data_IF_175803126143
#
_entry.id   IF_175803126143
#
_cell.length_a   1.000
_cell.length_b   1.000
_cell.length_c   1.000
_cell.angle_alpha   90.00
_cell.angle_beta   90.00
_cell.angle_gamma   90.00
#
_symmetry.space_group_name_H-M   'P 1'
#
loop_
_entity.id
_entity.type
_entity.pdbx_description
1 polymer ?
#
# COMPACT_ATOMS: atom_id res chain seq x y z
N UNK A 1 19.70 7.11 -19.49
CA UNK A 1 18.72 7.43 -18.96
C UNK A 1 18.46 7.68 -17.51
N UNK A 2 18.51 7.51 -17.81
CA UNK A 2 17.95 6.87 -16.64
C UNK A 2 17.10 6.60 -16.20
N UNK A 3 17.45 6.13 -15.35
CA UNK A 3 16.14 5.69 -15.59
C UNK A 3 15.86 5.83 -14.06
N UNK A 4 15.16 5.60 -13.54
CA UNK A 4 14.76 5.80 -12.37
C UNK A 4 14.25 4.68 -12.40
N UNK A 5 14.70 4.31 -11.03
CA UNK A 5 14.25 3.00 -10.87
C UNK A 5 13.00 2.95 -10.10
N UNK A 6 12.51 1.95 -10.03
CA UNK A 6 11.40 1.89 -9.37
C UNK A 6 11.88 0.89 -7.84
N UNK A 7 10.84 1.96 -6.93
CA UNK A 7 11.32 1.36 -5.92
C UNK A 7 10.14 0.14 -5.80
N UNK A 8 10.32 -1.21 -5.21
CA UNK A 8 9.71 -2.05 -4.35
C UNK A 8 9.55 -3.23 -5.49
N UNK A 9 8.57 -4.21 -5.37
CA UNK A 9 8.21 -5.02 -6.52
C UNK A 9 6.87 -4.51 -7.37
N UNK A 10 6.94 -5.10 -8.45
CA UNK A 10 5.59 -4.86 -9.01
C UNK A 10 4.57 -5.14 -8.50
N UNK A 11 5.13 -6.81 -7.67
CA UNK A 11 3.83 -8.08 -7.82
C UNK A 11 4.17 -8.66 -6.87
N UNK A 12 3.59 -9.33 -5.78
CA UNK A 12 4.03 -10.54 -4.84
C UNK A 12 3.19 -11.54 -4.97
N UNK A 13 4.00 -12.91 -5.04
CA UNK A 13 2.85 -13.92 -4.57
C UNK A 13 3.08 -14.04 -3.19
N UNK A 14 1.48 -14.44 -2.67
CA UNK A 14 1.22 -14.73 -1.19
C UNK A 14 1.37 -16.08 -1.22
N UNK A 15 1.46 -16.55 -0.08
CA UNK A 15 1.29 -17.99 0.89
C UNK A 15 0.23 -18.70 0.14
N UNK A 16 -0.80 -18.25 0.05
CA UNK A 16 -2.05 -18.77 -0.66
C UNK A 16 -1.76 -19.25 -2.10
N UNK A 17 -0.89 -18.15 -2.62
CA UNK A 17 -1.23 -18.59 -4.39
C UNK A 17 -1.44 -17.76 -5.03
N UNK A 18 -2.03 -16.60 -4.39
CA UNK A 18 -2.68 -15.30 -4.98
C UNK A 18 -1.79 -14.35 -5.12
N UNK A 19 -2.03 -13.14 -6.27
CA UNK A 19 -0.80 -12.50 -6.54
C UNK A 19 -1.18 -11.08 -6.30
N UNK A 20 0.01 -10.30 -5.24
CA UNK A 20 -0.72 -8.72 -4.90
C UNK A 20 0.56 -8.01 -5.43
N UNK A 21 -0.58 -7.02 -6.26
CA UNK A 21 0.38 -6.56 -7.35
C UNK A 21 0.16 -4.89 -6.82
N UNK A 22 0.35 -3.93 -8.14
CA UNK A 22 0.19 -2.59 -7.87
C UNK A 22 -1.49 -2.37 -8.02
N UNK A 23 -1.81 -2.94 -8.86
CA UNK A 23 -3.00 -2.83 -9.68
C UNK A 23 -4.38 -3.25 -8.58
N UNK A 24 -3.28 -3.97 -7.17
CA UNK A 24 -4.57 -4.05 -6.83
C UNK A 24 -4.97 -2.59 -5.38
N UNK A 25 -3.85 -1.74 -5.69
CA UNK A 25 -4.05 -0.46 -4.38
C UNK A 25 -5.46 0.59 -5.01
N UNK A 26 -6.09 0.89 -4.31
CA UNK A 26 -7.06 1.59 -4.42
C UNK A 26 -6.53 2.68 -5.39
N UNK A 27 -7.47 3.54 -6.30
CA UNK A 27 -7.24 4.66 -7.36
C UNK A 27 -6.78 6.16 -6.54
N UNK A 28 -5.59 6.33 -7.10
CA UNK A 28 -5.64 7.74 -6.53
C UNK A 28 -6.75 8.85 -5.89
N UNK A 29 -7.66 8.40 -6.73
CA UNK A 29 -8.90 9.72 -6.50
C UNK A 29 -9.70 8.89 -5.31
N UNK A 30 -9.18 7.89 -4.65
CA UNK A 30 -10.28 7.51 -3.35
C UNK A 30 -10.55 8.20 -2.40
N UNK A 31 -11.64 8.71 -2.43
CA UNK A 31 -12.34 9.22 -1.12
C UNK A 31 -12.76 8.69 -0.29
N UNK A 32 -13.64 7.40 -0.25
CA UNK A 32 -13.99 6.64 1.02
C UNK A 32 -12.98 5.80 1.36
N UNK A 33 -12.48 5.70 2.40
CA UNK A 33 -11.58 5.10 3.07
C UNK A 33 -12.27 4.32 3.97
N UNK A 34 -12.67 3.46 3.30
CA UNK A 34 -13.05 1.47 4.39
C UNK A 34 -11.96 0.73 4.40
N UNK A 35 -12.30 0.05 4.83
CA UNK A 35 -11.07 -0.66 5.76
C UNK A 35 -10.51 -1.75 4.71
N UNK A 36 -11.04 -1.78 3.69
CA UNK A 36 -10.69 -2.86 2.58
C UNK A 36 -9.44 -2.13 2.08
N UNK A 37 -9.93 -1.06 1.94
CA UNK A 37 -9.03 -0.49 0.98
C UNK A 37 -7.94 0.19 1.63
N UNK A 38 -7.68 0.63 3.07
CA UNK A 38 -6.57 0.70 3.97
C UNK A 38 -6.00 -0.50 3.80
N UNK A 39 -6.29 -1.45 3.91
CA UNK A 39 -6.04 -2.67 4.34
C UNK A 39 -4.77 -2.77 2.91
N UNK A 40 -5.02 -2.79 1.92
CA UNK A 40 -4.91 -3.12 0.62
C UNK A 40 -3.88 -1.93 0.70
N UNK A 41 -3.81 -0.95 0.98
CA UNK A 41 -2.64 0.13 1.11
C UNK A 41 -1.90 -0.27 2.05
N UNK A 42 -1.70 -0.50 2.66
CA UNK A 42 -0.91 -1.15 4.27
C UNK A 42 -0.35 -2.88 3.82
N UNK A 43 -1.34 -3.20 3.25
CA UNK A 43 -0.68 -4.51 2.34
C UNK A 43 0.74 -4.53 1.52
N UNK A 44 0.38 -3.41 0.65
CA UNK A 44 1.13 -2.99 -0.83
C UNK A 44 2.64 -2.89 -0.12
N UNK A 45 2.59 -1.76 1.17
CA UNK A 45 3.93 -1.36 1.75
C UNK A 45 4.47 -2.55 2.47
N UNK A 46 3.91 -3.08 3.10
CA UNK A 46 4.30 -4.46 3.71
C UNK A 46 4.33 -5.55 2.63
N UNK A 47 4.49 -5.86 1.63
CA UNK A 47 5.05 -6.82 0.77
C UNK A 47 6.21 -6.12 -0.26
N UNK A 48 6.39 -4.43 -0.26
CA UNK A 48 7.13 -4.24 -0.84
C UNK A 48 6.98 -3.77 -2.16
N UNK A 49 5.55 -3.70 -2.80
CA UNK A 49 4.79 -3.52 -3.79
C UNK A 49 5.27 -1.90 -4.13
N UNK A 50 5.16 -1.24 -3.38
CA UNK A 50 4.94 0.14 -2.88
C UNK A 50 5.35 0.59 -1.71
N UNK A 51 6.35 1.74 -2.29
CA UNK A 51 7.06 2.34 -0.62
C UNK A 51 5.95 3.38 -0.03
N UNK A 52 6.19 3.62 1.32
CA UNK A 52 5.68 4.45 2.82
C UNK A 52 5.56 6.11 1.84
N UNK A 53 6.62 6.37 1.61
CA UNK A 53 7.17 7.50 0.99
C UNK A 53 6.04 7.68 -0.07
N UNK A 54 5.63 7.04 -1.12
CA UNK A 54 5.03 6.74 -2.13
C UNK A 54 3.35 6.90 -1.87
N UNK A 55 3.05 6.22 -0.67
CA UNK A 55 1.68 5.80 -0.16
C UNK A 55 1.19 7.39 -0.03
N UNK A 56 2.36 8.06 0.77
CA UNK A 56 1.69 9.53 1.79
C UNK A 56 1.39 10.07 0.57
N UNK A 57 2.29 10.04 -0.24
CA UNK A 57 2.45 11.10 -1.28
C UNK A 57 1.09 11.08 -2.60
N UNK A 58 0.86 9.56 -2.87
CA UNK A 58 -0.01 9.38 -3.25
C UNK A 58 -1.46 9.57 -3.02
N UNK A 59 -2.04 9.56 -2.09
CA UNK A 59 -2.77 9.20 -1.77
C UNK A 59 -3.35 10.48 -0.65
N UNK A 60 -1.97 11.28 -0.36
CA UNK A 60 -2.07 12.76 0.39
C UNK A 60 -2.39 12.59 1.78
N UNK A 61 -1.80 11.33 2.35
CA UNK A 61 -1.68 11.00 3.86
C UNK A 61 -0.98 11.92 4.87
N UNK A 62 -1.34 11.87 5.97
CA UNK A 62 0.32 12.11 6.75
C UNK A 62 0.71 11.09 7.27
N UNK A 63 2.17 10.68 8.14
CA UNK A 63 2.44 10.12 8.51
C UNK A 63 1.94 9.12 9.39
N UNK A 64 0.98 10.32 10.39
CA UNK A 64 -0.03 9.53 11.15
C UNK A 64 -0.76 8.78 11.10
N UNK A 65 -1.32 9.21 9.76
CA UNK A 65 -2.83 8.87 9.11
C UNK A 65 -2.18 7.46 8.97
N UNK A 66 -1.13 7.42 8.21
CA UNK A 66 -0.78 6.01 7.65
C UNK A 66 -0.27 4.87 9.18
N UNK A 67 0.36 5.69 9.51
CA UNK A 67 0.95 5.15 10.80
C UNK A 67 -0.21 4.08 11.71
N UNK A 68 -1.31 5.07 12.04
CA UNK A 68 -3.43 4.43 12.13
C UNK A 68 -3.08 3.50 11.63
N UNK A 69 -2.84 3.42 10.51
CA UNK A 69 -4.02 2.61 9.66
C UNK A 69 -3.21 1.17 9.86
N UNK A 70 -1.80 0.99 10.00
CA UNK A 70 -0.61 -0.11 9.93
C UNK A 70 -0.96 -0.59 11.30
N UNK A 71 -0.67 0.20 12.55
CA UNK A 71 -1.39 -0.03 13.78
C UNK A 71 -2.78 -1.21 14.13
N UNK A 72 -3.77 -0.33 13.15
CA UNK A 72 -5.34 -0.99 13.59
C UNK A 72 -5.19 -2.31 12.64
N UNK A 73 -4.52 -2.53 11.77
CA UNK A 73 -4.04 -3.81 11.43
C UNK A 73 -4.20 -5.02 12.07
N UNK A 74 -2.51 -4.43 12.18
CA UNK A 74 -1.62 -5.12 13.40
C UNK A 74 -2.81 -5.94 14.31
N UNK A 75 -3.36 -4.71 15.18
CA UNK A 75 -4.16 -5.36 16.21
C UNK A 75 -5.41 -5.83 15.45
N UNK A 76 -6.12 -5.77 14.63
CA UNK A 76 -7.09 -6.12 14.45
C UNK A 76 -7.36 -7.32 13.92
N UNK A 77 -6.05 -7.93 13.42
CA UNK A 77 -6.11 -9.34 12.79
C UNK A 77 -6.23 -8.83 10.98
#
# INVERSE_FOLDING_TARGET
>A
MFLRKVEGRRAVTLPDGRVFSRSDLPPVTTERWVASRKAAVVRGVAYGVVTREEVLERYGLSAEEFDGWVKAIAQGG
#
